data_IF_863263405659
#
_entry.id   IF_863263405659
#
_cell.length_a   1.000
_cell.length_b   1.000
_cell.length_c   1.000
_cell.angle_alpha   90.00
_cell.angle_beta   90.00
_cell.angle_gamma   90.00
#
_symmetry.space_group_name_H-M   'P 1'
#
loop_
_entity.id
_entity.type
_entity.pdbx_description
1 polymer ?
#
# COMPACT_ATOMS: atom_id res chain seq x y z
N UNK A 1 -10.96 12.33 3.61
CA UNK A 1 -9.88 11.28 3.14
C UNK A 1 -10.76 9.78 2.33
N UNK A 2 -11.32 9.43 3.03
CA UNK A 2 -12.63 8.14 2.70
C UNK A 2 -13.73 8.61 2.40
N UNK A 3 -14.49 8.48 1.51
CA UNK A 3 -16.12 8.64 1.19
C UNK A 3 -16.32 7.37 1.02
N UNK A 4 -17.77 6.75 1.56
CA UNK A 4 -18.66 5.86 0.90
C UNK A 4 -18.76 4.92 -0.10
N UNK A 5 -18.14 6.17 -1.28
CA UNK A 5 -18.74 6.02 -2.51
C UNK A 5 -17.02 5.59 -3.19
N UNK A 6 -15.99 5.32 -2.61
CA UNK A 6 -14.60 5.44 -2.92
C UNK A 6 -13.87 3.90 -2.12
N UNK A 7 -13.84 3.10 -3.37
CA UNK A 7 -13.39 2.23 -3.28
C UNK A 7 -11.92 1.43 -3.53
N UNK A 8 -11.27 2.52 -4.04
CA UNK A 8 -10.08 2.00 -4.51
C UNK A 8 -9.65 3.49 -4.25
N UNK A 9 -7.87 3.62 -4.11
CA UNK A 9 -7.31 5.37 -3.80
C UNK A 9 -5.96 4.97 -3.91
N UNK A 10 -5.44 5.57 -4.91
CA UNK A 10 -3.92 5.75 -5.57
C UNK A 10 -2.80 6.96 -4.54
N UNK A 11 -2.30 6.54 -4.02
CA UNK A 11 -1.92 7.73 -3.42
C UNK A 11 -0.30 7.83 -3.85
N UNK A 12 -0.35 8.97 -5.40
CA UNK A 12 0.93 9.08 -6.05
C UNK A 12 2.29 9.85 -5.15
N UNK A 13 3.06 9.11 -5.18
CA UNK A 13 4.60 8.95 -4.47
C UNK A 13 5.58 9.26 -5.48
N UNK A 14 5.78 10.48 -5.89
CA UNK A 14 7.19 10.18 -6.87
C UNK A 14 8.52 10.62 -5.86
N UNK A 15 9.14 9.62 -5.56
CA UNK A 15 10.45 9.86 -4.59
C UNK A 15 11.10 8.37 -5.44
N UNK A 16 12.58 8.60 -5.40
CA UNK A 16 13.60 7.42 -5.84
C UNK A 16 13.59 6.31 -4.32
N UNK A 17 13.53 5.19 -5.21
CA UNK A 17 13.68 3.96 -3.76
C UNK A 17 15.34 3.95 -4.20
N UNK A 18 15.32 3.32 -2.80
CA UNK A 18 16.98 3.00 -2.05
C UNK A 18 17.24 2.00 -2.33
N UNK A 19 18.22 1.18 -1.78
CA UNK A 19 18.44 -0.63 -1.73
C UNK A 19 18.98 -0.85 -0.24
N UNK A 20 18.62 -1.15 0.38
CA UNK A 20 19.28 -2.10 2.02
C UNK A 20 19.23 -3.77 1.91
N UNK A 21 20.81 -4.06 1.47
CA UNK A 21 21.30 -5.33 1.59
C UNK A 21 20.47 -5.45 0.02
N UNK A 22 20.27 -6.37 -0.23
CA UNK A 22 19.37 -7.13 -0.91
C UNK A 22 18.17 -6.79 -1.63
N UNK A 23 17.40 -5.99 -1.19
CA UNK A 23 16.22 -5.50 -1.26
C UNK A 23 15.89 -4.25 -1.37
N UNK A 24 14.84 -3.88 -2.34
CA UNK A 24 14.57 -2.37 -2.37
C UNK A 24 13.73 -1.47 -1.23
N UNK A 25 13.17 -0.74 -0.77
CA UNK A 25 12.92 0.39 0.27
C UNK A 25 12.51 1.67 -0.64
N UNK A 26 11.36 2.19 0.06
CA UNK A 26 10.99 3.63 -0.76
C UNK A 26 10.83 4.38 0.78
N UNK A 27 11.29 4.99 1.57
CA UNK A 27 11.15 5.64 2.98
C UNK A 27 9.84 6.85 3.05
N UNK A 28 10.01 7.34 1.66
CA UNK A 28 8.47 8.22 1.37
C UNK A 28 7.38 7.76 0.95
N UNK A 29 7.23 6.47 0.86
CA UNK A 29 6.00 5.34 0.47
C UNK A 29 5.43 5.17 2.44
N UNK A 30 6.83 4.82 3.13
CA UNK A 30 6.67 4.38 4.50
C UNK A 30 5.86 5.74 5.09
N UNK A 31 6.21 6.77 4.91
CA UNK A 31 5.91 7.85 5.53
C UNK A 31 4.39 8.26 4.78
N UNK A 32 4.07 8.17 3.80
CA UNK A 32 2.65 8.02 3.36
C UNK A 32 1.70 7.25 4.09
N UNK A 33 2.68 5.55 4.02
CA UNK A 33 1.23 4.61 4.90
C UNK A 33 1.16 5.23 5.93
N UNK A 34 1.89 5.90 6.97
CA UNK A 34 1.70 6.67 8.16
C UNK A 34 0.37 7.55 8.44
N UNK A 35 1.25 8.53 7.38
CA UNK A 35 -0.45 9.55 7.01
C UNK A 35 -1.84 8.79 6.53
N UNK A 36 -1.63 7.78 6.12
CA UNK A 36 -2.92 7.26 5.22
C UNK A 36 -3.61 6.41 6.72
N UNK A 37 -2.43 5.92 7.45
CA UNK A 37 -3.24 5.13 8.39
C UNK A 37 -3.76 5.92 9.61
N UNK A 38 -3.42 7.55 9.50
CA UNK A 38 -3.49 8.59 10.53
C UNK A 38 -4.66 9.10 9.95
N UNK A 39 -5.08 9.18 8.93
CA UNK A 39 -6.38 9.69 7.97
C UNK A 39 -6.87 8.73 8.55
N UNK A 40 -7.22 7.79 8.26
CA UNK A 40 -7.98 6.62 8.26
C UNK A 40 -8.58 6.69 9.57
N UNK A 41 -7.80 6.75 10.89
CA UNK A 41 -8.08 6.79 12.65
C UNK A 41 -9.10 8.00 12.51
N UNK A 42 -8.56 9.38 12.12
CA UNK A 42 -9.13 10.11 11.97
C UNK A 42 -10.47 10.54 11.33
N UNK A 43 -11.11 9.24 10.23
CA UNK A 43 -12.13 9.23 9.74
C UNK A 43 -13.74 9.16 10.61
N UNK A 44 -14.48 9.67 10.34
CA UNK A 44 -15.86 9.48 11.10
C UNK A 44 -16.23 8.15 10.81
N UNK A 45 -16.59 7.20 11.93
CA UNK A 45 -17.13 5.89 11.84
C UNK A 45 -15.69 4.88 12.03
N UNK A 46 -14.58 5.10 11.98
CA UNK A 46 -13.47 4.47 12.51
C UNK A 46 -13.29 3.79 13.57
N UNK A 47 -13.48 4.29 14.43
CA UNK A 47 -13.46 4.09 15.93
C UNK A 47 -14.36 3.27 16.30
N UNK A 48 -15.63 3.27 15.87
CA UNK A 48 -16.75 2.39 16.28
C UNK A 48 -16.17 1.19 15.46
N UNK A 49 -16.08 1.19 13.86
CA UNK A 49 -15.52 0.08 13.25
C UNK A 49 -14.28 -0.69 14.02
N UNK A 50 -13.63 -0.38 14.55
CA UNK A 50 -12.35 -0.61 15.32
C UNK A 50 -13.16 -1.35 16.48
N UNK A 51 -13.66 -0.69 17.38
CA UNK A 51 -14.43 -0.93 18.64
C UNK A 51 -15.75 -2.28 18.01
N UNK A 52 -16.27 -2.33 17.03
CA UNK A 52 -17.49 -3.74 17.19
C UNK A 52 -16.57 -4.70 16.83
N UNK A 53 -15.25 -4.83 16.58
CA UNK A 53 -14.39 -6.35 16.78
C UNK A 53 -14.56 -6.91 18.18
N UNK A 54 -14.45 -5.74 19.37
CA UNK A 54 -14.85 -6.85 20.47
C UNK A 54 -16.05 -7.43 20.72
N UNK A 55 -16.76 -6.35 19.67
CA UNK A 55 -18.38 -7.38 20.65
C UNK A 55 -18.85 -8.56 19.61
N UNK A 56 -17.71 -8.83 19.02
CA UNK A 56 -18.10 -9.93 17.54
C UNK A 56 -17.95 -11.50 18.68
N UNK A 57 -18.56 -12.32 18.86
CA UNK A 57 -18.17 -13.35 19.15
C UNK A 57 -17.48 -14.57 18.40
N UNK A 58 -16.68 -15.27 18.86
CA UNK A 58 -15.87 -16.26 17.67
C UNK A 58 -15.18 -15.52 16.43
N UNK A 59 -13.80 -16.50 16.92
CA UNK A 59 -13.47 -16.94 15.79
C UNK A 59 -12.27 -15.66 14.89
N UNK A 60 -11.01 -16.87 14.54
CA UNK A 60 -10.43 -15.86 13.39
C UNK A 60 -10.24 -15.00 12.51
N UNK A 61 -11.72 -16.06 11.58
CA UNK A 61 -12.36 -14.77 10.37
C UNK A 61 -12.47 -14.10 10.58
N UNK A 62 -13.90 -13.41 11.86
CA UNK A 62 -14.15 -12.32 11.93
C UNK A 62 -12.82 -11.65 12.63
N UNK A 63 -11.92 -12.18 13.02
CA UNK A 63 -10.52 -11.64 13.82
C UNK A 63 -9.88 -11.10 12.22
N UNK A 64 -9.96 -11.25 11.31
CA UNK A 64 -9.43 -11.07 10.13
C UNK A 64 -9.60 -10.31 9.35
N UNK A 65 -10.92 -9.94 9.15
CA UNK A 65 -11.54 -9.09 8.61
C UNK A 65 -11.13 -7.60 8.78
N UNK A 66 -11.52 -7.27 10.25
CA UNK A 66 -11.00 -5.79 11.34
C UNK A 66 -9.62 -5.28 10.83
N UNK A 67 -8.66 -6.50 10.40
CA UNK A 67 -7.44 -5.72 10.42
C UNK A 67 -6.93 -5.01 9.69
N UNK A 68 -6.58 -4.06 9.37
CA UNK A 68 -5.63 -3.35 7.80
C UNK A 68 -4.89 -4.48 7.31
N UNK A 69 -4.97 -4.65 6.06
CA UNK A 69 -3.40 -5.47 5.66
C UNK A 69 -2.83 -4.12 5.17
N UNK A 70 -0.99 -4.59 5.44
CA UNK A 70 -0.28 -4.01 4.76
C UNK A 70 0.67 -5.04 3.96
N UNK A 71 0.94 -4.49 2.29
CA UNK A 71 1.40 -5.96 1.38
C UNK A 71 2.11 -4.69 1.03
N UNK A 72 3.69 -5.42 0.46
CA UNK A 72 4.60 -5.25 -0.06
C UNK A 72 5.44 -6.11 -0.74
N UNK A 73 6.02 -5.86 -2.21
CA UNK A 73 6.43 -6.82 -2.96
C UNK A 73 8.11 -6.94 -2.37
N UNK A 74 8.51 -6.73 -0.90
CA UNK A 74 9.68 -6.24 -0.83
C UNK A 74 9.46 -6.68 0.73
N UNK A 75 10.29 -7.57 1.13
CA UNK A 75 10.70 -8.05 2.75
C UNK A 75 11.14 -7.03 3.79
N UNK A 76 12.34 -6.17 3.16
CA UNK A 76 12.51 -4.99 3.82
C UNK A 76 12.25 -4.16 3.98
N UNK A 77 11.15 -3.66 3.08
CA UNK A 77 9.94 -2.34 3.20
C UNK A 77 8.99 -2.87 4.08
N UNK A 78 8.33 -4.25 4.11
CA UNK A 78 7.70 -4.66 5.39
C UNK A 78 8.02 -4.63 6.77
N UNK A 79 9.36 -4.83 6.53
CA UNK A 79 10.06 -4.37 8.27
C UNK A 79 10.27 -3.00 8.39
N UNK A 80 10.48 -2.29 7.67
CA UNK A 80 10.37 -0.61 7.83
C UNK A 80 8.88 -0.07 8.07
N UNK A 81 7.76 -0.77 7.50
CA UNK A 81 7.14 -0.06 7.30
C UNK A 81 6.03 -0.69 9.23
N UNK A 82 6.63 -1.41 9.56
CA UNK A 82 6.38 -2.59 10.44
C UNK A 82 7.25 -1.35 11.87
N UNK A 83 8.45 -1.58 11.26
CA UNK A 83 8.95 -0.31 12.55
C UNK A 83 8.50 1.30 12.66
N UNK A 84 8.05 0.91 11.60
CA UNK A 84 7.51 2.45 11.64
C UNK A 84 5.91 2.93 11.72
N UNK A 85 4.95 2.04 11.73
CA UNK A 85 3.98 2.12 11.71
C UNK A 85 2.81 1.39 13.55
N UNK A 86 4.05 0.22 13.49
CA UNK A 86 3.40 -0.15 14.61
C UNK A 86 3.18 0.50 15.83
N UNK A 87 4.04 1.48 16.30
CA UNK A 87 4.07 2.36 17.75
C UNK A 87 2.46 2.89 17.62
N UNK A 88 2.02 3.65 16.45
CA UNK A 88 1.04 4.41 16.46
C UNK A 88 -0.36 3.06 16.59
N UNK A 89 -0.25 2.52 15.90
CA UNK A 89 -1.30 0.99 15.36
C UNK A 89 -1.76 0.77 16.86
N UNK A 90 -0.60 0.65 17.45
CA UNK A 90 -0.90 -0.20 19.32
C UNK A 90 -1.50 1.23 19.84
N UNK A 91 -1.10 2.08 20.30
CA UNK A 91 -1.20 3.31 21.08
C UNK A 91 -2.61 3.85 20.20
N UNK A 92 -3.21 3.31 19.30
CA UNK A 92 -4.30 4.19 18.82
C UNK A 92 -5.52 2.41 18.68
N UNK A 93 -5.42 1.29 19.44
CA UNK A 93 -5.90 0.41 18.94
C UNK A 93 -6.24 -0.25 17.42
N UNK A 94 -5.26 0.20 16.66
CA UNK A 94 -5.20 -0.13 15.44
C UNK A 94 -4.57 -1.46 15.36
N UNK A 95 -5.23 -2.68 14.58
CA UNK A 95 -5.14 -3.60 14.37
C UNK A 95 -4.28 -3.75 13.14
N UNK A 96 -3.25 -4.00 12.43
CA UNK A 96 -2.90 -4.33 11.26
C UNK A 96 -1.59 -6.06 11.13
N UNK A 97 -2.10 -6.28 10.13
CA UNK A 97 -1.76 -7.34 9.35
C UNK A 97 -0.34 -7.04 8.42
N UNK A 98 0.94 -7.35 8.17
CA UNK A 98 2.01 -6.67 7.88
C UNK A 98 2.31 -7.91 7.22
N UNK A 99 2.67 -7.99 5.61
CA UNK A 99 3.27 -9.05 4.91
C UNK A 99 3.55 -9.16 3.18
N UNK A 100 4.60 -9.87 3.07
CA UNK A 100 4.85 -9.69 1.32
C UNK A 100 3.86 -10.20 0.24
N UNK A 101 3.93 -10.07 -0.35
CA UNK A 101 2.58 -10.50 -1.77
C UNK A 101 2.27 -11.75 -0.84
N UNK A 102 3.54 -12.56 -1.53
CA UNK A 102 3.59 -14.02 -1.56
C UNK A 102 3.13 -14.54 -0.15
N UNK A 103 3.02 -14.42 1.17
CA UNK A 103 2.67 -14.14 2.13
C UNK A 103 1.57 -13.77 2.76
N UNK A 104 1.38 -13.14 1.93
CA UNK A 104 -0.54 -12.60 1.96
C UNK A 104 -0.98 -13.19 0.77
N UNK A 105 -0.54 -14.64 0.46
CA UNK A 105 -1.39 -15.03 -0.72
C UNK A 105 -2.83 -16.39 0.25
N UNK A 106 -3.82 -15.35 -0.05
CA UNK A 106 -5.36 -17.07 0.49
C UNK A 106 -5.40 -15.43 1.76
N UNK A 107 -4.92 -14.37 1.89
CA UNK A 107 -6.00 -13.90 3.59
C UNK A 107 -6.32 -12.42 2.41
N UNK A 108 -7.40 -12.11 3.01
CA UNK A 108 -8.37 -10.78 2.42
C UNK A 108 -8.61 -9.74 3.63
N UNK A 109 -8.64 -8.57 3.59
CA UNK A 109 -8.89 -7.76 4.64
C UNK A 109 -10.04 -6.39 3.87
N UNK A 110 -10.79 -6.25 4.76
CA UNK A 110 -11.88 -4.80 4.81
C UNK A 110 -10.85 -3.84 3.67
N UNK A 111 -9.96 -2.96 4.26
CA UNK A 111 -8.91 -2.47 4.18
C UNK A 111 -7.65 -3.01 3.44
N UNK A 112 -7.18 -2.69 2.54
CA UNK A 112 -5.77 -3.06 2.37
C UNK A 112 -4.79 -2.07 1.22
N UNK A 113 -3.56 -1.68 2.32
CA UNK A 113 -2.87 -0.96 2.10
C UNK A 113 -1.35 -1.57 1.31
N UNK A 114 -1.22 -1.15 -0.23
CA UNK A 114 0.20 -1.83 -0.94
C UNK A 114 0.87 -0.96 -1.03
N UNK A 115 1.89 -1.43 -0.72
CA UNK A 115 3.39 -0.17 -1.03
C UNK A 115 4.22 -0.91 -2.09
N UNK A 116 3.84 -0.09 -3.46
CA UNK A 116 4.90 -0.47 -4.17
C UNK A 116 6.13 -0.63 -4.92
N UNK A 117 6.82 0.05 -3.70
CA UNK A 117 8.63 0.44 -4.10
C UNK A 117 9.21 1.02 -5.04
N UNK A 118 9.11 0.31 -5.91
CA UNK A 118 9.69 0.69 -7.21
C UNK A 118 9.21 2.55 -7.40
N UNK A 119 10.50 2.87 -8.73
CA UNK A 119 10.38 4.29 -9.12
C UNK A 119 11.67 4.01 -10.29
N UNK A 120 11.12 5.44 -10.92
CA UNK A 120 11.98 5.18 -12.24
C UNK A 120 13.10 6.10 -11.76
N UNK A 121 13.68 6.55 -10.50
CA UNK A 121 14.51 7.29 -9.87
C UNK A 121 15.42 6.27 -8.29
N UNK A 122 16.43 6.10 -8.70
CA UNK A 122 16.96 5.15 -7.34
C UNK A 122 18.12 6.41 -6.64
N UNK A 123 18.02 6.01 -5.13
CA UNK A 123 19.05 6.42 -4.31
C UNK A 123 20.14 5.71 -4.09
N UNK A 124 21.48 6.04 -4.26
CA UNK A 124 22.57 5.27 -3.67
C UNK A 124 22.67 5.16 -2.92
N UNK A 125 22.44 5.99 -1.50
CA UNK A 125 22.23 6.28 -0.07
C UNK A 125 23.31 7.45 0.26
N UNK A 126 23.98 8.45 -0.86
CA UNK A 126 24.53 9.12 -0.94
C UNK A 126 24.17 10.83 -1.28
N UNK A 127 22.44 10.69 -1.51
CA UNK A 127 21.85 11.81 -2.16
C UNK A 127 21.93 11.83 -3.27
N UNK A 128 22.88 11.20 -4.52
CA UNK A 128 23.12 10.71 -5.64
C UNK A 128 21.31 10.42 -5.97
N UNK A 129 21.53 11.08 -6.93
CA UNK A 129 19.71 9.96 -7.59
C UNK A 129 19.84 9.75 -9.13
N UNK A 130 19.80 8.60 -9.61
CA UNK A 130 20.22 8.40 -10.20
C UNK A 130 18.50 7.74 -11.23
N UNK A 131 18.63 7.44 -12.60
CA UNK A 131 17.76 7.40 -13.05
C UNK A 131 17.62 5.86 -12.93
N UNK A 132 16.53 5.11 -12.94
CA UNK A 132 16.23 3.79 -12.56
C UNK A 132 14.95 2.93 -14.34
N UNK A 133 15.71 1.78 -14.61
CA UNK A 133 14.93 0.92 -15.42
C UNK A 133 14.07 0.00 -15.03
N UNK A 134 15.14 -0.38 -14.19
CA UNK A 134 14.41 -1.83 -13.83
C UNK A 134 13.12 -1.88 -12.95
N UNK A 135 12.37 -3.16 -12.99
CA UNK A 135 10.92 -3.04 -12.47
C UNK A 135 10.46 -4.11 -11.11
N UNK A 136 12.38 -5.02 -11.17
CA UNK A 136 12.05 -6.13 -10.29
C UNK A 136 10.80 -7.33 -10.57
N UNK A 137 9.83 -7.36 -9.13
CA UNK A 137 9.35 -7.92 -9.07
C UNK A 137 7.54 -7.55 -9.32
N UNK A 138 7.85 -6.24 -9.79
CA UNK A 138 6.56 -5.26 -10.16
C UNK A 138 6.31 -6.10 -11.74
N UNK A 139 7.03 -6.73 -12.32
CA UNK A 139 6.76 -7.36 -13.18
C UNK A 139 5.83 -8.59 -13.30
N UNK A 140 5.83 -8.76 -12.09
CA UNK A 140 4.65 -10.18 -12.37
C UNK A 140 3.21 -9.96 -12.03
N UNK A 141 3.01 -10.87 -13.03
CA UNK A 141 1.00 -10.38 -13.36
C UNK A 141 0.67 -11.31 -12.13
N UNK A 142 0.84 -12.33 -11.90
CA UNK A 142 0.35 -12.97 -10.26
C UNK A 142 0.84 -12.21 -9.03
N UNK A 143 1.58 -11.71 -8.88
CA UNK A 143 1.88 -10.52 -8.09
C UNK A 143 1.09 -9.73 -7.72
N UNK A 144 0.60 -9.16 -9.02
CA UNK A 144 -0.10 -7.76 -8.77
C UNK A 144 -1.65 -7.95 -8.61
N UNK A 145 -1.97 -9.17 -9.19
CA UNK A 145 -3.11 -9.79 -9.11
C UNK A 145 -3.78 -10.05 -7.48
N UNK A 146 -2.30 -10.89 -7.11
CA UNK A 146 -2.35 -11.25 -5.34
C UNK A 146 -3.01 -9.73 -5.17
N UNK A 147 -1.87 -8.93 -4.87
CA UNK A 147 -1.80 -7.35 -4.45
C UNK A 147 -3.36 -7.15 -4.29
N UNK A 148 -3.40 -6.88 -5.70
CA UNK A 148 -4.82 -6.04 -6.11
C UNK A 148 -6.16 -6.42 -5.22
N UNK A 149 -6.39 -7.55 -5.52
CA UNK A 149 -7.41 -8.86 -5.09
C UNK A 149 -7.45 -8.78 -3.63
N UNK A 150 -6.80 -8.49 -2.82
CA UNK A 150 -7.10 -8.52 -1.36
C UNK A 150 -8.01 -7.55 -0.51
N UNK A 151 -8.03 -6.51 -0.93
CA UNK A 151 -9.14 -5.74 -0.63
C UNK A 151 -10.66 -6.07 -0.50
N UNK A 152 -11.72 -5.67 0.31
CA UNK A 152 -12.63 -6.94 0.29
C UNK A 152 -13.45 -5.53 0.01
N UNK A 153 -13.07 -4.40 0.43
CA UNK A 153 -13.84 -2.93 0.80
C UNK A 153 -13.01 -1.45 0.19
N UNK A 154 -11.49 -1.60 0.39
CA UNK A 154 -10.95 -0.35 0.45
C UNK A 154 -9.78 -0.90 -0.32
N UNK A 155 -8.93 -0.68 -0.99
CA UNK A 155 -7.59 -0.79 -1.90
C UNK A 155 -7.19 0.73 -2.10
N UNK A 156 -5.47 0.72 -0.84
CA UNK A 156 -5.04 1.70 -0.92
C UNK A 156 -3.77 1.83 -1.41
N UNK A 157 -3.21 2.06 -3.00
CA UNK A 157 -2.21 1.73 -3.40
C UNK A 157 -1.42 2.92 -3.37
N UNK A 158 0.29 2.60 -2.27
CA UNK A 158 0.81 4.00 -2.49
C UNK A 158 2.37 3.28 -3.18
N UNK A 159 2.03 4.73 -4.09
CA UNK A 159 3.28 4.29 -4.70
C UNK A 159 3.65 5.21 -6.05
N UNK A 160 4.81 5.09 -7.05
CA UNK A 160 4.76 6.56 -8.49
C UNK A 160 4.16 5.67 -9.49
N UNK A 161 2.85 6.26 -9.71
CA UNK A 161 1.96 6.00 -10.53
C UNK A 161 2.18 5.80 -11.85
N UNK A 162 3.04 7.63 -12.34
CA UNK A 162 4.00 7.45 -13.71
C UNK A 162 4.76 6.02 -14.51
N UNK A 163 5.24 5.09 -13.12
CA UNK A 163 6.35 4.70 -13.06
C UNK A 163 5.67 3.16 -13.75
N UNK A 164 4.34 2.92 -12.24
CA UNK A 164 3.62 1.69 -13.19
C UNK A 164 2.93 1.76 -14.26
N UNK A 165 2.74 2.87 -14.59
CA UNK A 165 1.89 3.11 -16.02
C UNK A 165 2.51 2.89 -17.09
N UNK A 166 3.75 2.33 -16.87
CA UNK A 166 4.81 2.10 -17.80
C UNK A 166 5.51 0.89 -17.81
N UNK A 167 4.99 0.04 -16.86
CA UNK A 167 5.75 -1.40 -16.63
C UNK A 167 4.71 -2.31 -17.92
N UNK A 168 5.67 -3.20 -18.34
CA UNK A 168 4.96 -4.04 -19.10
C UNK A 168 5.46 -5.30 -18.90
N UNK A 169 4.86 -6.57 -19.53
CA UNK A 169 4.94 -7.89 -19.05
C UNK A 169 5.90 -8.29 -20.15
N UNK A 170 5.95 -9.62 -20.12
CA UNK A 170 6.95 -10.31 -20.90
C UNK A 170 6.31 -10.06 -22.51
N UNK A 171 5.30 -10.12 -22.95
CA UNK A 171 4.44 -10.18 -24.12
C UNK A 171 4.06 -8.34 -24.49
N UNK A 172 5.07 -7.48 -23.93
CA UNK A 172 4.72 -5.80 -24.40
C UNK A 172 3.31 -5.54 -23.65
N UNK A 173 2.41 -6.11 -22.93
CA UNK A 173 1.21 -5.71 -21.99
C UNK A 173 1.62 -4.71 -20.91
N UNK A 174 0.86 -3.52 -21.58
CA UNK A 174 1.08 -2.46 -19.69
C UNK A 174 -0.32 -3.10 -18.23
N UNK A 175 1.18 -3.46 -17.59
CA UNK A 175 0.29 -4.73 -16.58
C UNK A 175 -0.63 -3.37 -15.50
N UNK A 176 -0.27 -1.98 -15.21
CA UNK A 176 -0.46 -1.56 -13.92
C UNK A 176 -1.75 -0.76 -15.04
N UNK A 177 -1.66 -0.57 -16.19
CA UNK A 177 -2.49 0.69 -16.86
C UNK A 177 -3.79 1.13 -16.73
N UNK A 178 -4.49 -0.65 -16.57
CA UNK A 178 -5.87 -0.59 -17.05
C UNK A 178 -6.39 -0.38 -15.37
N UNK A 179 -5.78 -0.64 -14.42
CA UNK A 179 -6.23 -0.71 -12.54
C UNK A 179 -5.92 0.47 -12.43
N UNK A 180 -4.71 1.12 -12.62
CA UNK A 180 -4.47 2.82 -13.14
C UNK A 180 -5.19 3.51 -13.40
N UNK A 181 -5.97 3.26 -14.87
CA UNK A 181 -7.37 3.71 -15.48
C UNK A 181 -8.26 4.00 -14.71
N UNK A 182 -8.84 2.70 -13.91
CA UNK A 182 -10.17 2.51 -13.10
C UNK A 182 -10.01 3.42 -12.40
N UNK A 183 -8.72 3.38 -11.66
CA UNK A 183 -8.94 4.05 -10.00
C UNK A 183 -9.18 5.02 -10.23
N UNK A 184 -8.74 6.02 -11.32
CA UNK A 184 -8.46 7.63 -11.64
C UNK A 184 -10.04 7.53 -12.39
N UNK A 185 -10.71 6.50 -12.85
CA UNK A 185 -12.52 6.85 -12.72
C UNK A 185 -13.24 6.84 -12.17
N UNK A 186 -13.21 5.67 -11.12
CA UNK A 186 -13.95 5.07 -10.11
C UNK A 186 -13.69 5.57 -9.09
N UNK A 187 -12.10 5.82 -8.87
CA UNK A 187 -11.64 6.05 -7.26
C UNK A 187 -11.09 7.18 -7.02
N UNK A 188 -10.31 7.46 -6.51
CA UNK A 188 -9.14 8.71 -6.21
C UNK A 188 -7.67 8.63 -6.29
N UNK A 189 -7.27 9.74 -6.86
CA UNK A 189 -5.87 9.87 -7.12
C UNK A 189 -5.44 11.00 -5.95
N UNK A 190 -4.89 10.95 -5.58
CA UNK A 190 -3.87 11.83 -4.74
C UNK A 190 -2.73 11.86 -4.34
N UNK A 191 -1.90 12.82 -4.55
CA UNK A 191 -0.97 13.39 -4.37
C UNK A 191 -0.14 13.21 -2.95
N UNK A 192 0.97 12.76 -2.90
CA UNK A 192 1.49 12.57 -1.32
C UNK A 192 1.53 13.56 -0.64
N UNK A 193 1.82 15.04 -1.37
CA UNK A 193 2.18 16.14 -1.55
C UNK A 193 0.70 16.88 -0.46
N UNK A 194 -0.07 16.45 -0.71
CA UNK A 194 -1.85 16.90 -0.47
C UNK A 194 -1.96 16.05 0.65
N UNK A 195 -1.70 14.92 1.15
CA UNK A 195 -1.97 14.20 2.32
C UNK A 195 -1.90 14.92 3.73
N UNK A 196 -0.99 16.30 3.52
CA UNK A 196 -1.35 16.98 4.39
C UNK A 196 -2.01 17.73 4.98
N UNK A 197 -3.11 17.88 3.75
CA UNK A 197 -4.54 19.27 3.81
C UNK A 197 -5.47 18.22 3.71
N UNK A 198 -5.45 16.84 3.96
CA UNK A 198 -6.74 15.86 4.46
C UNK A 198 -6.36 15.46 5.55
#
# INVERSE_FOLDING_TARGET
FISPNVHTIWVNVDSPESTDGSSKINLTEIDAINKVISLLKKSSGFDSYMKHWDSLESEAKKKAEKEIGVISFYGKQVRKIRESVLPFAKRNGIRIKMNTVDKFQGMERNIVIVSTVRSDKSDRGNGVIIPNKESGFAKSPERLNVALSRARRLLIVVGNKDFYCKIKDNNGNYLYRNAIREIERSGRVIDYKDLRNE
#
